data_IF_083534234787
#
_entry.id   IF_083534234787
#
_cell.length_a   1.000
_cell.length_b   1.000
_cell.length_c   1.000
_cell.angle_alpha   90.00
_cell.angle_beta   90.00
_cell.angle_gamma   90.00
#
_symmetry.space_group_name_H-M   'P 1'
#
loop_
_entity.id
_entity.type
_entity.pdbx_description
1 polymer ?
#
# COMPACT_ATOMS: atom_id res chain seq x y z
N UNK A 1 -5.27 -12.29 29.00
CA UNK A 1 -4.44 -12.97 29.01
C UNK A 1 -4.76 -12.80 26.81
N UNK A 2 -4.30 -11.82 26.25
CA UNK A 2 -4.37 -11.94 24.82
C UNK A 2 -3.35 -10.72 24.43
N UNK A 3 -2.48 -11.42 24.36
CA UNK A 3 -0.90 -10.71 23.89
C UNK A 3 -0.41 -10.80 22.48
N UNK A 4 -0.81 -12.24 21.88
CA UNK A 4 -0.56 -12.74 20.65
C UNK A 4 -1.37 -11.81 19.46
N UNK A 5 -2.47 -11.67 19.33
CA UNK A 5 -3.40 -11.07 18.71
C UNK A 5 -2.92 -9.43 18.19
N UNK A 6 -2.54 -9.08 19.39
CA UNK A 6 -1.95 -7.56 19.14
C UNK A 6 -0.78 -7.65 18.27
N UNK A 7 0.06 -8.59 18.70
CA UNK A 7 1.27 -8.45 17.64
C UNK A 7 0.99 -9.24 15.93
N UNK A 8 0.27 -10.10 16.08
CA UNK A 8 -0.42 -10.64 14.88
C UNK A 8 -1.10 -9.24 13.81
N UNK A 9 -2.12 -8.56 14.26
CA UNK A 9 -2.59 -7.36 13.47
C UNK A 9 -1.47 -6.39 13.23
N UNK A 10 -0.55 -6.00 14.21
CA UNK A 10 0.58 -5.22 13.97
C UNK A 10 1.68 -5.83 12.53
N UNK A 11 1.79 -7.15 13.39
CA UNK A 11 2.82 -7.75 11.85
C UNK A 11 2.19 -7.89 10.67
N UNK A 12 0.72 -8.07 10.69
CA UNK A 12 -0.04 -8.06 9.25
C UNK A 12 -0.22 -6.49 8.61
N UNK A 13 -0.10 -5.56 9.37
CA UNK A 13 -0.14 -3.95 9.33
C UNK A 13 0.98 -3.86 8.60
N UNK A 14 1.98 -4.57 9.04
CA UNK A 14 3.73 -4.23 8.51
C UNK A 14 3.76 -5.08 7.22
N UNK A 15 3.36 -6.45 7.21
CA UNK A 15 3.44 -6.84 5.83
C UNK A 15 2.87 -5.93 4.64
N UNK A 16 1.48 -5.83 5.04
CA UNK A 16 0.70 -5.44 4.29
C UNK A 16 1.31 -4.18 3.34
N UNK A 17 1.74 -3.30 4.47
CA UNK A 17 2.39 -2.03 4.27
C UNK A 17 3.63 -2.10 3.06
N UNK A 18 4.47 -3.56 3.69
CA UNK A 18 5.06 -3.80 3.12
C UNK A 18 5.39 -4.34 1.25
N UNK A 19 4.08 -5.26 1.25
CA UNK A 19 3.22 -5.75 -0.55
C UNK A 19 2.96 -3.91 -0.74
N UNK A 20 2.64 -3.41 -0.33
CA UNK A 20 1.73 -2.43 -0.61
C UNK A 20 2.83 -1.71 -1.73
N UNK A 21 3.94 -1.33 -0.69
CA UNK A 21 5.48 -0.18 -1.23
C UNK A 21 5.50 -1.17 -2.28
N UNK A 22 5.89 -2.53 -2.39
CA UNK A 22 6.31 -3.68 -3.46
C UNK A 22 5.71 -3.23 -4.66
N UNK A 23 4.08 -3.26 -4.49
CA UNK A 23 3.31 -2.94 -5.53
C UNK A 23 3.75 -1.50 -6.12
N UNK A 24 3.66 -0.56 -5.22
CA UNK A 24 4.11 0.78 -5.84
C UNK A 24 5.36 1.31 -6.76
N UNK A 25 6.14 0.41 -6.19
CA UNK A 25 7.39 -0.01 -6.59
C UNK A 25 7.43 -0.71 -8.19
N UNK A 26 6.87 -1.57 -8.14
CA UNK A 26 6.49 -2.20 -9.52
C UNK A 26 5.92 -1.63 -10.54
N UNK A 27 5.06 -0.38 -9.83
CA UNK A 27 4.46 0.80 -10.79
C UNK A 27 5.12 1.38 -10.91
N UNK A 28 6.09 2.20 -9.97
CA UNK A 28 7.33 3.29 -10.94
C UNK A 28 7.94 2.60 -11.68
N UNK A 29 8.40 1.40 -11.58
CA UNK A 29 9.04 0.91 -12.54
C UNK A 29 8.91 0.80 -13.60
N UNK A 30 7.71 0.40 -13.70
CA UNK A 30 6.74 0.25 -15.44
C UNK A 30 6.66 1.76 -15.91
N UNK A 31 6.45 2.63 -14.91
CA UNK A 31 6.74 4.12 -15.39
C UNK A 31 7.34 4.30 -15.86
N UNK A 32 8.85 4.26 -15.21
CA UNK A 32 10.18 4.78 -15.78
C UNK A 32 10.27 3.84 -17.08
N UNK A 33 10.32 2.72 -17.22
CA UNK A 33 10.68 2.23 -18.33
C UNK A 33 9.56 2.51 -19.53
N UNK A 34 8.40 2.57 -19.34
CA UNK A 34 7.40 3.27 -20.48
C UNK A 34 8.05 4.44 -21.12
N UNK A 35 8.05 5.27 -19.86
CA UNK A 35 8.72 6.64 -20.50
C UNK A 35 10.09 6.79 -20.92
N UNK A 36 11.00 5.87 -20.52
CA UNK A 36 11.98 5.59 -21.45
C UNK A 36 11.79 5.00 -22.61
N UNK A 37 10.88 4.12 -23.26
CA UNK A 37 10.77 3.46 -24.57
C UNK A 37 9.88 4.72 -24.88
N UNK A 38 9.50 5.60 -24.46
CA UNK A 38 8.35 6.69 -25.34
C UNK A 38 7.28 6.57 -25.80
N UNK A 39 6.78 5.22 -24.57
CA UNK A 39 5.31 4.93 -25.04
C UNK A 39 4.02 5.88 -24.11
N UNK A 40 4.41 7.16 -24.58
CA UNK A 40 3.72 8.43 -24.33
C UNK A 40 2.17 7.96 -23.56
N UNK A 41 1.53 7.10 -24.51
CA UNK A 41 -0.32 6.62 -24.36
C UNK A 41 -0.39 5.83 -23.17
N UNK A 42 0.82 4.92 -22.65
CA UNK A 42 0.60 3.92 -21.42
C UNK A 42 0.65 4.58 -20.05
N UNK A 43 1.19 6.18 -20.08
CA UNK A 43 1.66 7.15 -18.94
C UNK A 43 -0.18 6.65 -18.23
N UNK A 44 -0.99 7.83 -19.25
CA UNK A 44 -2.51 8.29 -18.69
C UNK A 44 -3.15 6.86 -17.79
N UNK A 45 -3.05 6.03 -18.41
CA UNK A 45 -3.36 4.61 -18.33
C UNK A 45 -3.04 4.44 -17.15
N UNK A 46 -1.44 4.38 -16.73
CA UNK A 46 -0.56 3.93 -15.88
C UNK A 46 -1.56 5.03 -14.79
N UNK A 47 -1.52 6.18 -15.13
CA UNK A 47 -1.84 7.07 -13.94
C UNK A 47 -3.01 6.88 -13.29
N UNK A 48 -4.61 6.68 -14.44
CA UNK A 48 -5.70 6.47 -14.22
C UNK A 48 -5.37 5.03 -12.94
N UNK A 49 -5.24 4.07 -13.62
CA UNK A 49 -4.86 3.07 -12.12
C UNK A 49 -4.32 3.07 -11.23
N UNK A 50 -2.91 3.64 -10.93
CA UNK A 50 -2.30 4.01 -10.46
C UNK A 50 -2.86 4.59 -9.05
N UNK A 51 -4.08 6.00 -9.54
CA UNK A 51 -4.97 6.65 -9.09
C UNK A 51 -6.21 5.97 -8.38
N UNK A 52 -6.49 5.08 -9.24
CA UNK A 52 -7.88 4.10 -9.03
C UNK A 52 -7.68 2.96 -7.94
N UNK A 53 -6.08 2.95 -7.68
CA UNK A 53 -5.74 1.78 -6.40
C UNK A 53 -5.05 2.16 -5.03
N UNK A 54 -4.33 3.24 -5.43
CA UNK A 54 -3.47 4.04 -4.59
C UNK A 54 -4.51 4.48 -3.63
N UNK A 55 -6.03 4.97 -3.93
CA UNK A 55 -6.77 5.71 -2.99
C UNK A 55 -7.38 4.73 -2.14
N UNK A 56 -7.90 3.79 -2.38
CA UNK A 56 -8.57 2.22 -1.99
C UNK A 56 -7.63 1.88 -0.89
N UNK A 57 -6.26 1.57 -1.69
CA UNK A 57 -5.50 0.87 -1.03
C UNK A 57 -4.88 1.99 0.30
N UNK A 58 -4.69 2.95 0.19
CA UNK A 58 -4.23 4.16 1.12
C UNK A 58 -5.21 4.01 2.21
N UNK A 59 -6.67 3.88 2.17
CA UNK A 59 -7.95 3.80 2.73
C UNK A 59 -7.81 2.92 3.91
N UNK A 60 -7.76 1.83 2.83
CA UNK A 60 -7.70 0.11 3.95
C UNK A 60 -6.33 0.43 4.57
N UNK A 61 -5.10 0.83 4.46
CA UNK A 61 -4.10 1.25 5.59
C UNK A 61 -4.38 1.77 5.94
N UNK A 62 -4.30 3.03 5.77
CA UNK A 62 -4.87 4.16 7.18
C UNK A 62 -6.19 3.06 7.78
N UNK A 63 -6.77 2.30 7.44
CA UNK A 63 -7.89 2.07 8.62
C UNK A 63 -7.21 1.15 9.74
N UNK A 64 -6.21 0.22 8.96
CA UNK A 64 -5.41 -1.10 9.63
C UNK A 64 -4.37 -0.43 10.41
N UNK A 65 -3.72 0.72 10.19
CA UNK A 65 -2.64 1.66 11.12
C UNK A 65 -3.97 2.14 12.30
N UNK A 66 -5.15 2.55 12.00
CA UNK A 66 -5.94 3.36 13.14
C UNK A 66 -6.12 2.07 14.07
N UNK A 67 -6.65 1.29 13.43
CA UNK A 67 -7.22 -0.06 14.25
C UNK A 67 -5.67 -0.64 15.34
N UNK A 68 -4.83 -0.42 14.29
CA UNK A 68 -3.29 -1.30 15.63
C UNK A 68 -2.94 -0.16 16.38
N UNK A 69 -3.22 0.90 16.16
CA UNK A 69 -2.65 2.62 17.06
C UNK A 69 -3.78 1.98 18.28
N UNK A 70 -5.01 2.10 17.78
CA UNK A 70 -6.40 1.93 18.64
C UNK A 70 -6.28 0.89 20.01
N UNK A 71 -5.59 0.15 19.55
CA UNK A 71 -5.98 -1.27 20.36
C UNK A 71 -4.22 -1.05 21.23
N UNK A 72 -3.38 -0.93 20.29
CA UNK A 72 -2.05 -0.31 21.30
C UNK A 72 -1.89 0.66 22.47
N UNK A 73 -2.98 1.65 21.72
CA UNK A 73 -3.23 2.87 23.51
C UNK A 73 -3.89 2.47 24.16
N UNK A 74 -5.11 1.17 24.12
CA UNK A 74 -6.03 0.85 25.05
C UNK A 74 -5.20 -0.39 25.79
N UNK A 75 -4.14 -0.18 25.37
CA UNK A 75 -3.18 -1.14 26.76
C UNK A 75 -2.21 0.05 27.72
#
# INVERSE_FOLDING_TARGET
MDTNQDTLLFRFVSKSLKYFLLVLFGIAIAYVLSSGLGILQVIPILLYLLQQFLLPLGIILLCLITIAVIIESLR
#
